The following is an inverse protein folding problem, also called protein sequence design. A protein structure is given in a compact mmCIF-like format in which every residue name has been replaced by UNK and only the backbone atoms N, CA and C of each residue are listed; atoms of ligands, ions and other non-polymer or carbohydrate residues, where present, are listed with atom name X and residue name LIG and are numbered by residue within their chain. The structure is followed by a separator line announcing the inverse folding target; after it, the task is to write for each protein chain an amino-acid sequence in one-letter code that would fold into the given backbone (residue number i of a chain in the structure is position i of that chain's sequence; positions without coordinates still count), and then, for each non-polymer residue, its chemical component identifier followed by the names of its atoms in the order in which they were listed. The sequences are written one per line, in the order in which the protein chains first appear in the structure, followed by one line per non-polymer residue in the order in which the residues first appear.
data_IF_025377868995
#
_entry.id   IF_025377868995
#
_cell.length_a   1.000
_cell.length_b   1.000
_cell.length_c   1.000
_cell.angle_alpha   90.00
_cell.angle_beta   90.00
_cell.angle_gamma   90.00
#
_symmetry.space_group_name_H-M   'P 1'
#
loop_
_entity.id
_entity.type
_entity.pdbx_description
1 polymer ?
#
# COMPACT_ATOMS: atom_id res chain seq x y z
N UNK A 1 8.82 -13.91 -10.55
CA UNK A 1 8.07 -12.98 -11.83
C UNK A 1 6.73 -12.92 -11.29
N UNK A 2 5.97 -13.99 -11.17
CA UNK A 2 4.29 -13.90 -11.40
C UNK A 2 3.67 -13.71 -9.78
N UNK A 3 4.48 -14.16 -8.74
CA UNK A 3 4.66 -13.63 -7.37
C UNK A 3 4.86 -11.86 -7.34
N UNK A 4 5.73 -11.43 -7.98
CA UNK A 4 6.65 -10.08 -7.59
C UNK A 4 5.15 -9.03 -8.26
N UNK A 5 4.61 -9.69 -9.50
CA UNK A 5 3.71 -8.84 -10.20
C UNK A 5 2.27 -8.69 -9.22
N UNK A 6 2.22 -9.94 -8.72
CA UNK A 6 0.93 -9.80 -8.23
C UNK A 6 1.03 -9.17 -6.79
N UNK A 7 2.22 -9.37 -6.43
CA UNK A 7 2.67 -8.12 -4.94
C UNK A 7 2.55 -6.55 -5.06
N UNK A 8 3.11 -6.59 -6.59
CA UNK A 8 3.04 -4.79 -7.13
C UNK A 8 1.80 -4.16 -7.82
N UNK A 9 0.92 -5.04 -7.97
CA UNK A 9 -0.19 -5.04 -8.21
C UNK A 9 -1.04 -4.57 -6.75
N UNK A 10 -0.97 -5.72 -5.63
CA UNK A 10 -1.26 -5.26 -4.68
C UNK A 10 -0.99 -4.03 -3.66
N UNK A 11 0.26 -4.10 -3.85
CA UNK A 11 0.61 -2.52 -3.70
C UNK A 11 -0.14 -1.40 -4.36
N UNK A 12 0.18 -1.26 -5.52
CA UNK A 12 -0.57 -0.30 -6.34
C UNK A 12 -1.90 0.04 -5.79
N UNK A 13 -2.66 -1.24 -5.48
CA UNK A 13 -4.28 -0.86 -5.33
C UNK A 13 -4.38 -0.58 -3.84
N UNK A 14 -3.32 -0.87 -3.00
CA UNK A 14 -3.40 -0.35 -1.71
C UNK A 14 -3.19 1.32 -1.36
N UNK A 15 -2.19 1.76 -2.33
CA UNK A 15 -1.63 2.97 -2.20
C UNK A 15 -2.77 4.28 -3.22
N UNK A 16 -3.38 3.56 -4.34
CA UNK A 16 -4.78 3.95 -5.10
C UNK A 16 -5.89 3.88 -4.07
N UNK A 17 -5.81 3.69 -2.87
CA UNK A 17 -7.19 3.41 -2.29
C UNK A 17 -8.82 3.90 -2.21
N UNK A 18 -8.48 5.53 -2.64
CA UNK A 18 -9.51 6.22 -2.69
C UNK A 18 -9.93 5.91 -4.35
N UNK A 19 -9.08 5.58 -5.24
CA UNK A 19 -9.35 5.58 -7.01
C UNK A 19 -9.94 4.24 -6.79
N UNK A 20 -9.08 2.75 -6.34
CA UNK A 20 -9.69 1.77 -6.22
C UNK A 20 -11.29 1.84 -5.60
N UNK A 21 -11.84 2.30 -4.93
CA UNK A 21 -13.19 2.68 -4.19
C UNK A 21 -14.23 3.02 -5.84
N UNK A 22 -13.38 4.21 -5.87
CA UNK A 22 -14.21 4.85 -7.09
C UNK A 22 -14.38 3.79 -8.18
N UNK A 23 -13.23 3.38 -8.82
CA UNK A 23 -13.17 1.88 -9.98
C UNK A 23 -13.85 0.80 -9.29
N UNK A 24 -14.40 0.22 -8.46
CA UNK A 24 -14.82 -0.94 -7.86
C UNK A 24 -16.75 0.02 -8.08
N UNK A 25 -17.43 0.46 -7.55
CA UNK A 25 -18.19 1.12 -7.66
C UNK A 25 -18.34 1.57 -8.96
N UNK A 26 -17.79 1.88 -10.10
CA UNK A 26 -18.19 2.48 -11.55
C UNK A 26 -18.58 0.85 -11.76
N UNK A 27 -17.28 -0.33 -11.70
CA UNK A 27 -17.09 -1.25 -12.33
C UNK A 27 -18.55 -2.08 -11.82
N UNK A 28 -19.20 -2.08 -10.64
CA UNK A 28 -20.22 -2.47 -9.94
C UNK A 28 -21.37 -2.23 -11.12
N UNK A 29 -21.76 -0.61 -11.09
CA UNK A 29 -22.85 0.04 -12.09
C UNK A 29 -22.53 -0.80 -13.40
N UNK A 30 -21.11 -0.54 -14.09
CA UNK A 30 -20.70 -1.22 -15.40
C UNK A 30 -21.28 -2.74 -15.81
N UNK A 31 -21.53 -3.28 -14.49
CA UNK A 31 -21.42 -4.61 -14.98
C UNK A 31 -22.79 -4.77 -15.55
N UNK A 32 -24.00 -4.16 -15.09
CA UNK A 32 -25.46 -3.78 -15.60
C UNK A 32 -25.56 -3.89 -17.07
N UNK A 33 -24.96 -3.54 -17.94
CA UNK A 33 -24.72 -3.49 -19.28
C UNK A 33 -24.02 -4.68 -19.38
N UNK A 34 -23.66 -5.45 -19.18
CA UNK A 34 -22.91 -6.93 -19.86
C UNK A 34 -23.77 -8.17 -19.19
N UNK A 35 -24.20 -8.92 -20.32
CA UNK A 35 -24.54 -10.40 -19.63
C UNK A 35 -23.31 -10.79 -18.91
N UNK A 36 -23.94 -11.55 -17.82
CA UNK A 36 -25.24 -12.15 -17.09
C UNK A 36 -25.91 -11.07 -16.31
N UNK A 37 -24.82 -9.65 -16.24
CA UNK A 37 -25.45 -8.95 -14.61
C UNK A 37 -26.35 -7.79 -15.33
N UNK A 38 -27.05 -7.69 -17.08
CA UNK A 38 -27.73 -7.28 -17.53
C UNK A 38 -29.39 -7.46 -17.09
N UNK A 39 -29.94 -6.72 -16.95
CA UNK A 39 -31.15 -6.07 -16.36
C UNK A 39 -32.56 -7.26 -17.62
N UNK A 40 -32.66 -8.10 -16.88
CA UNK A 40 -33.74 -8.54 -17.69
C UNK A 40 -35.53 -8.75 -16.94
N UNK A 41 -36.33 -9.22 -17.49
CA UNK A 41 -37.63 -9.03 -17.01
C UNK A 41 -38.52 -9.79 -16.34
N UNK A 42 -37.30 -11.09 -15.72
CA UNK A 42 -37.27 -12.57 -15.03
C UNK A 42 -37.12 -12.03 -13.22
N UNK A 43 -38.10 -12.46 -12.81
CA UNK A 43 -37.37 -12.15 -11.42
C UNK A 43 -35.89 -12.76 -10.82
N UNK A 44 -35.61 -13.47 -11.40
CA UNK A 44 -34.45 -13.98 -10.87
C UNK A 44 -33.35 -13.03 -11.75
N UNK A 45 -33.27 -12.70 -12.70
CA UNK A 45 -32.25 -11.21 -13.11
C UNK A 45 -32.37 -10.42 -12.16
N UNK A 46 -32.82 -9.94 -11.46
CA UNK A 46 -32.91 -8.80 -10.76
C UNK A 46 -32.12 -8.92 -9.64
N UNK A 47 -32.17 -9.85 -9.07
CA UNK A 47 -30.65 -10.56 -8.02
C UNK A 47 -29.84 -10.40 -8.65
N UNK A 48 -29.35 -10.88 -10.11
CA UNK A 48 -28.41 -10.42 -10.56
C UNK A 48 -27.49 -9.70 -10.96
N UNK A 49 -28.66 -8.97 -11.27
CA UNK A 49 -28.12 -7.58 -11.91
C UNK A 49 -27.98 -6.40 -10.14
N UNK A 50 -28.44 -7.02 -9.40
CA UNK A 50 -28.27 -5.90 -8.16
C UNK A 50 -27.03 -6.78 -7.12
N UNK A 51 -26.17 -7.69 -7.34
CA UNK A 51 -25.07 -8.21 -6.71
C UNK A 51 -23.57 -7.57 -7.01
N UNK A 52 -23.76 -6.66 -8.11
CA UNK A 52 -22.47 -6.30 -8.86
C UNK A 52 -22.45 -5.01 -8.16
N UNK A 53 -23.05 -4.20 -7.78
CA UNK A 53 -22.94 -2.91 -6.60
C UNK A 53 -22.48 -2.97 -5.43
N UNK A 54 -23.14 -3.88 -4.67
CA UNK A 54 -22.83 -3.77 -3.05
C UNK A 54 -21.52 -4.89 -3.27
N UNK A 55 -21.05 -5.79 -4.49
CA UNK A 55 -19.88 -5.99 -4.14
C UNK A 55 -19.08 -5.11 -4.16
N UNK A 56 -18.94 -4.31 -5.14
CA UNK A 56 -17.96 -2.84 -5.48
C UNK A 56 -17.82 -2.75 -4.56
N UNK A 57 -19.22 -2.39 -3.67
CA UNK A 57 -18.94 -1.16 -2.53
C UNK A 57 -17.87 -2.14 -1.67
N UNK A 58 -18.38 -3.09 -0.84
CA UNK A 58 -17.75 -3.61 0.00
C UNK A 58 -16.27 -4.10 -0.78
N UNK A 59 -15.64 -4.44 -2.06
CA UNK A 59 -14.32 -4.75 -2.21
C UNK A 59 -13.89 -2.99 -2.03
N UNK A 60 -14.01 -2.23 -2.53
CA UNK A 60 -13.63 -1.24 -2.49
C UNK A 60 -13.57 -0.52 -0.95
N UNK A 61 -14.45 -0.36 0.08
CA UNK A 61 -14.09 -0.04 0.99
C UNK A 61 -13.12 -1.17 1.83
N UNK A 62 -13.25 -2.51 1.72
CA UNK A 62 -12.18 -3.14 1.96
C UNK A 62 -10.65 -2.99 1.65
N UNK A 63 -10.57 -2.33 0.45
CA UNK A 63 -9.09 -1.97 0.31
C UNK A 63 -9.01 -0.83 1.05
N UNK A 64 -9.96 0.16 0.77
CA UNK A 64 -9.99 1.35 1.50
C UNK A 64 -9.34 1.38 3.38
N UNK A 65 -10.03 0.36 3.49
CA UNK A 65 -9.51 -0.05 5.49
C UNK A 65 -8.72 -1.06 5.25
N UNK A 66 -8.74 -1.97 4.61
CA UNK A 66 -7.24 -2.64 5.14
C UNK A 66 -6.30 -3.21 3.92
N UNK A 67 -6.09 -2.21 2.64
CA UNK A 67 -5.15 -2.54 1.96
C UNK A 67 -3.63 -2.55 2.12
N UNK A 68 -3.24 -1.60 2.69
CA UNK A 68 -2.29 -1.35 3.02
C UNK A 68 -1.53 -2.17 3.94
N UNK A 69 -2.47 -2.44 5.08
CA UNK A 69 -1.94 -4.25 5.91
C UNK A 69 -1.89 -5.31 4.95
N UNK A 70 -2.82 -5.58 4.08
CA UNK A 70 -2.98 -6.60 3.56
C UNK A 70 -1.33 -6.36 2.75
N UNK A 71 -1.07 -5.54 1.94
CA UNK A 71 0.32 -4.76 0.94
C UNK A 71 1.18 -5.32 1.85
N UNK A 72 1.10 -4.74 3.39
CA UNK A 72 2.83 -5.11 3.82
C UNK A 72 3.11 -6.43 4.91
N UNK A 73 1.98 -7.01 4.69
CA UNK A 73 1.56 -8.61 5.32
C UNK A 73 2.50 -9.22 4.53
N UNK A 74 2.00 -9.02 3.09
CA UNK A 74 2.58 -9.78 1.69
C UNK A 74 3.79 -9.53 1.58
N UNK A 75 4.31 -8.33 1.22
CA UNK A 75 5.27 -8.04 1.25
C UNK A 75 6.68 -8.14 2.23
N UNK A 76 6.28 -8.07 3.55
CA UNK A 76 6.84 -8.49 4.29
C UNK A 76 7.27 -10.28 4.26
N UNK A 77 6.03 -10.80 4.06
CA UNK A 77 6.47 -12.72 4.34
C UNK A 77 7.08 -12.76 2.59
N UNK A 78 6.65 -11.89 1.36
CA UNK A 78 7.79 -12.78 0.10
C UNK A 78 8.22 -11.61 -0.69
N UNK A 79 8.55 -10.52 0.04
CA UNK A 79 9.62 -9.66 -0.58
C UNK A 79 10.88 -10.08 -0.15
N UNK A 80 12.20 -9.21 -0.67
CA UNK A 80 13.60 -9.03 -0.51
C UNK A 80 13.51 -8.42 0.44
N UNK A 81 14.75 -8.83 1.51
CA UNK A 81 14.93 -7.79 3.17
C UNK A 81 16.62 -6.45 1.94
N UNK A 82 16.16 -5.59 2.69
CA UNK A 82 16.91 -4.49 2.25
C UNK A 82 17.46 -3.37 3.36
N UNK A 83 18.39 -2.54 2.79
CA UNK A 83 18.78 -1.22 4.05
C UNK A 83 18.20 -0.06 3.16
N UNK A 84 17.78 0.81 4.02
CA UNK A 84 17.56 2.12 3.42
C UNK A 84 18.16 3.27 4.34
N UNK A 85 18.24 4.22 3.44
CA UNK A 85 18.45 5.62 3.75
C UNK A 85 17.66 6.60 3.97
N UNK A 86 17.06 7.87 4.46
CA UNK A 86 16.41 8.52 3.84
C UNK A 86 17.54 9.82 3.87
N UNK A 87 17.47 10.31 2.49
CA UNK A 87 18.22 11.38 2.11
C UNK A 87 18.02 13.00 2.44
N UNK A 88 16.13 13.30 2.01
CA UNK A 88 15.74 14.26 2.43
C UNK A 88 14.42 14.14 2.64
N UNK A 89 13.62 15.14 2.99
CA UNK A 89 12.75 15.13 3.18
C UNK A 89 11.83 16.07 2.01
N UNK A 90 10.49 16.57 2.15
CA UNK A 90 9.98 17.37 1.49
C UNK A 90 8.39 17.36 1.58
N UNK A 91 7.70 19.06 1.53
CA UNK A 91 6.61 19.08 1.85
C UNK A 91 5.47 18.60 0.54
N UNK A 92 4.58 17.87 1.37
CA UNK A 92 3.40 17.42 0.14
C UNK A 92 2.44 18.60 -0.51
N UNK A 93 2.26 19.51 0.56
CA UNK A 93 0.93 20.36 0.26
C UNK A 93 0.33 19.65 0.81
N UNK A 94 0.07 18.82 1.70
CA UNK A 94 -1.27 17.94 2.05
C UNK A 94 -1.53 17.74 3.04
N UNK A 95 -2.28 18.11 4.05
CA UNK A 95 -2.04 17.77 5.46
C UNK A 95 -3.17 16.33 6.05
N UNK A 96 -3.42 15.62 7.18
CA UNK A 96 -4.40 14.57 6.63
C UNK A 96 -4.17 14.54 9.03
N UNK A 97 -5.57 14.36 9.08
CA UNK A 97 -5.74 14.46 10.25
C UNK A 97 -5.12 16.06 11.11
N UNK A 98 -4.71 17.32 10.40
CA UNK A 98 -4.23 18.24 10.78
C UNK A 98 -2.76 18.06 11.14
N UNK A 99 -2.11 17.30 10.34
CA UNK A 99 -0.45 16.77 10.69
C UNK A 99 -0.13 16.82 9.45
N UNK A 100 0.94 17.80 8.93
CA UNK A 100 1.68 17.57 7.77
C UNK A 100 1.85 16.88 6.99
N UNK A 101 1.66 15.90 5.39
CA UNK A 101 2.01 14.87 5.06
C UNK A 101 3.83 14.90 4.90
N UNK A 102 4.69 14.73 5.08
CA UNK A 102 5.82 15.00 4.54
C UNK A 102 6.25 13.46 3.82
N UNK A 103 6.96 13.99 2.88
CA UNK A 103 7.66 13.33 1.46
C UNK A 103 9.03 12.50 2.17
N UNK A 104 9.67 11.99 2.22
CA UNK A 104 11.08 11.16 1.87
C UNK A 104 11.88 10.34 1.03
N UNK A 105 12.66 11.21 0.69
CA UNK A 105 13.68 10.95 -0.57
C UNK A 105 14.74 9.33 0.30
N UNK A 106 14.76 8.21 -0.08
CA UNK A 106 15.68 7.15 0.36
C UNK A 106 16.11 6.68 -0.89
N UNK A 107 17.49 5.92 -0.36
CA UNK A 107 18.28 5.36 -1.31
C UNK A 107 18.27 4.02 -0.85
N UNK A 108 17.81 2.89 -1.36
CA UNK A 108 17.34 1.45 -0.90
C UNK A 108 18.51 0.68 -1.58
N UNK A 109 19.76 0.32 -1.01
CA UNK A 109 20.85 -0.54 -1.17
C UNK A 109 19.51 -2.16 -1.26
N UNK A 110 19.85 -3.00 -2.03
CA UNK A 110 19.21 -4.32 -1.95
C UNK A 110 20.14 -5.24 -2.07
N UNK A 111 19.30 -6.34 -2.36
CA UNK A 111 20.19 -7.88 -1.61
C UNK A 111 21.31 -8.02 -2.56
N UNK A 112 21.71 -8.09 -3.89
CA UNK A 112 22.57 -7.67 -4.93
C UNK A 112 23.27 -6.91 -4.90
N UNK A 113 23.12 -5.64 -3.83
CA UNK A 113 24.05 -4.53 -3.72
C UNK A 113 23.89 -3.19 -5.12
N UNK A 114 22.86 -3.57 -5.08
CA UNK A 114 22.44 -2.14 -6.39
C UNK A 114 22.00 -1.46 -4.81
N UNK A 115 21.58 0.16 -5.71
CA UNK A 115 21.46 1.45 -5.07
C UNK A 115 20.10 1.15 -6.27
N UNK A 116 19.06 1.83 -5.09
CA UNK A 116 18.03 2.26 -6.09
C UNK A 116 17.39 3.44 -5.34
N UNK A 117 17.03 4.71 -5.86
CA UNK A 117 16.50 5.63 -5.36
C UNK A 117 14.70 5.73 -5.37
N UNK A 118 14.42 6.01 -4.31
CA UNK A 118 12.59 6.37 -4.33
C UNK A 118 12.57 7.16 -3.22
N UNK A 119 11.06 7.01 -3.39
CA UNK A 119 10.72 8.11 -1.94
C UNK A 119 8.84 7.00 -1.53
N UNK A 120 8.88 7.65 -0.04
CA UNK A 120 7.27 7.35 0.44
C UNK A 120 6.63 8.77 0.88
N UNK A 121 5.78 8.28 1.56
CA UNK A 121 5.07 9.92 2.34
C UNK A 121 4.77 8.59 3.72
N UNK A 122 4.54 9.81 4.38
CA UNK A 122 3.49 9.80 5.60
C UNK A 122 2.19 9.16 5.75
N UNK A 123 1.65 9.20 4.51
CA UNK A 123 0.32 8.75 4.27
C UNK A 123 0.10 7.35 3.16
N UNK A 124 1.56 6.56 3.19
CA UNK A 124 1.43 5.46 2.53
C UNK A 124 1.37 4.45 3.22
N UNK A 125 1.58 4.70 4.77
CA UNK A 125 1.16 3.67 5.97
C UNK A 125 1.45 2.43 5.33
N UNK A 126 3.60 2.46 4.64
CA UNK A 126 4.06 1.42 4.27
C UNK A 126 5.00 0.96 5.38
N UNK A 127 4.51 0.32 6.76
CA UNK A 127 5.24 -0.18 8.08
C UNK A 127 4.62 -1.43 8.68
N UNK A 128 5.55 -2.31 8.87
CA UNK A 128 5.21 -3.59 9.05
C UNK A 128 6.07 -3.52 10.56
N UNK A 129 5.29 -3.92 11.80
CA UNK A 129 3.93 -4.77 11.40
C UNK A 129 3.17 -3.37 11.37
N UNK A 130 1.51 -3.39 10.84
CA UNK A 130 1.00 -2.74 10.51
C UNK A 130 0.44 -1.79 11.77
N UNK A 131 0.90 -0.39 11.68
CA UNK A 131 -0.10 0.40 12.98
C UNK A 131 -0.65 2.04 12.37
N UNK A 132 -1.59 1.83 13.47
CA UNK A 132 -2.45 3.62 13.15
C UNK A 132 -1.57 5.16 13.46
N UNK A 133 -0.54 4.72 13.63
CA UNK A 133 0.66 6.16 13.66
C UNK A 133 1.73 5.61 13.93
N UNK A 134 3.21 5.98 13.50
CA UNK A 134 4.32 5.35 13.72
C UNK A 134 5.17 6.63 13.13
N UNK A 135 6.19 6.83 13.98
CA UNK A 135 7.37 7.95 13.82
C UNK A 135 7.97 7.19 12.47
N UNK A 136 7.72 7.91 11.46
CA UNK A 136 8.74 7.76 10.49
C UNK A 136 10.40 7.99 10.38
N UNK A 137 11.23 7.54 10.21
CA UNK A 137 12.45 7.67 9.45
C UNK A 137 13.14 8.70 9.21
N UNK A 138 13.64 9.78 9.66
CA UNK A 138 14.36 11.07 9.32
C UNK A 138 15.23 11.37 8.74
N UNK A 139 15.88 12.35 8.14
CA UNK A 139 16.65 12.43 7.27
C UNK A 139 18.18 12.13 7.87
N UNK A 140 19.18 11.25 7.16
CA UNK A 140 19.84 10.22 7.58
C UNK A 140 19.96 8.80 8.78
N UNK A 141 18.12 8.58 8.58
CA UNK A 141 18.22 7.56 9.25
C UNK A 141 18.56 6.10 8.47
N UNK A 142 19.23 5.14 8.78
CA UNK A 142 19.09 3.98 8.39
C UNK A 142 18.24 2.93 9.32
N UNK A 143 17.46 1.92 8.12
CA UNK A 143 16.14 0.98 8.50
C UNK A 143 16.28 0.45 7.29
N UNK A 144 15.79 -1.04 7.93
CA UNK A 144 15.65 -2.12 6.66
C UNK A 144 14.24 -1.87 6.17
N UNK A 145 13.78 -2.28 5.34
CA UNK A 145 12.89 -2.64 3.94
C UNK A 145 12.40 -4.32 3.87
N UNK A 146 11.70 -4.18 3.76
CA UNK A 146 11.20 -5.42 3.10
C UNK A 146 10.39 -4.89 1.26
N UNK A 147 11.31 -5.03 0.04
CA UNK A 147 10.60 -5.15 -0.85
C UNK A 147 10.53 -6.04 -1.93
N UNK A 148 9.84 -5.48 -3.22
CA UNK A 148 9.61 -6.73 -4.14
C UNK A 148 11.05 -6.75 -4.82
N UNK A 149 11.43 -8.00 -5.55
CA UNK A 149 12.46 -7.94 -5.81
C UNK A 149 12.62 -7.16 -7.20
N UNK A 150 11.61 -7.64 -8.37
CA UNK A 150 11.37 -6.94 -10.02
C UNK A 150 11.25 -5.49 -9.70
N UNK A 151 10.47 -4.77 -8.51
CA UNK A 151 10.00 -3.70 -8.38
C UNK A 151 10.67 -3.22 -6.84
N UNK A 152 11.74 -3.01 -6.62
CA UNK A 152 11.91 -2.35 -5.51
C UNK A 152 11.94 -1.32 -5.13
N UNK A 153 11.44 -0.28 -5.65
CA UNK A 153 10.62 1.05 -5.26
C UNK A 153 9.48 0.82 -4.54
N UNK A 154 8.86 -0.66 -4.22
CA UNK A 154 7.83 -1.04 -3.92
C UNK A 154 8.17 -1.87 -2.49
N UNK A 155 8.09 -0.94 -1.58
CA UNK A 155 8.79 -1.34 -0.19
C UNK A 155 8.03 -1.08 1.01
N UNK A 156 8.14 -1.73 1.73
CA UNK A 156 7.59 -1.55 3.53
C UNK A 156 8.70 -1.37 4.52
N UNK A 157 8.63 -0.44 5.48
CA UNK A 157 9.95 -0.03 6.41
C UNK A 157 9.62 -1.37 7.10
N UNK A 158 10.65 -1.94 8.12
CA UNK A 158 10.51 -2.88 8.99
C UNK A 158 10.81 -2.15 10.43
N UNK A 159 9.60 -1.77 11.20
CA UNK A 159 9.93 -0.92 12.31
C UNK A 159 10.13 -1.91 13.80
N UNK A 160 10.11 -3.02 13.85
CA UNK A 160 10.34 -4.00 14.97
C UNK A 160 11.53 -5.04 14.59
N UNK A 161 12.71 -4.26 14.30
CA UNK A 161 14.04 -5.03 13.77
C UNK A 161 15.35 -4.26 14.67
N UNK A 162 16.30 -4.64 14.12
CA UNK A 162 17.46 -4.50 14.80
C UNK A 162 17.88 -3.36 14.04
N UNK A 163 17.13 -2.87 13.41
CA UNK A 163 17.69 -1.23 12.88
C UNK A 163 17.95 -0.19 13.41
N UNK A 164 19.24 0.87 13.19
CA UNK A 164 19.35 1.60 14.19
C UNK A 164 17.82 2.77 14.52
N UNK A 165 17.10 2.76 13.42
CA UNK A 165 16.21 3.49 13.41
C UNK A 165 14.97 2.48 14.28
N UNK A 166 15.07 1.25 14.07
CA UNK A 166 13.86 0.27 15.05
C UNK A 166 13.95 0.61 16.04
N UNK A 167 15.19 0.34 16.77
CA UNK A 167 15.56 0.22 18.38
C UNK A 167 15.52 1.82 18.76
N UNK A 168 15.80 2.62 18.12
CA UNK A 168 15.26 4.03 18.58
C UNK A 168 13.79 3.96 19.11
N UNK A 169 13.02 3.83 17.78
CA UNK A 169 11.68 3.72 17.88
C UNK A 169 11.03 2.69 19.39
N UNK A 170 11.49 1.70 19.18
CA UNK A 170 11.18 1.05 20.64
C UNK A 170 11.66 1.11 22.22
N UNK A 171 12.85 2.46 22.08
CA UNK A 171 13.04 3.07 23.20
C UNK A 171 12.19 3.97 23.35
N UNK A 172 11.89 5.00 22.43
CA UNK A 172 10.69 5.92 22.56
C UNK A 172 9.23 5.76 23.05
N UNK A 173 8.80 4.20 23.07
CA UNK A 173 7.53 3.65 23.82
C UNK A 173 7.63 3.33 25.13
#
# INVERSE_FOLDING_TARGET
MLTDTLLHVLYDLAQSRFLVLFACIFLGLGAQIVPPFRPRADGQARFRTLIPIPLGVVLGVGNLIYGTELSANFIHRYGMQGQATVTGSYDTGNSYNDQRVMGHNVLIRTADAKTVETSFTDADFNVYPPANGVYYPQQGDIFNVSYIASFPQDFIIISNDDSPWARRLAASN
#
